data_IF_638909539332
#
_entry.id   IF_638909539332
#
_cell.length_a   1.000
_cell.length_b   1.000
_cell.length_c   1.000
_cell.angle_alpha   90.00
_cell.angle_beta   90.00
_cell.angle_gamma   90.00
#
_symmetry.space_group_name_H-M   'P 1'
#
loop_
_entity.id
_entity.type
_entity.pdbx_description
1 polymer ?
#
# COMPACT_ATOMS: atom_id res chain seq x y z
N UNK A 1 4.30 1.70 -16.52
CA UNK A 1 3.46 3.77 -17.06
C UNK A 1 4.23 4.74 -16.80
N UNK A 2 5.51 4.89 -16.26
CA UNK A 2 6.01 6.06 -16.52
C UNK A 2 5.85 6.66 -17.07
N UNK A 3 5.93 8.15 -17.42
CA UNK A 3 6.01 9.41 -18.22
C UNK A 3 4.50 9.39 -19.35
N UNK A 4 3.66 8.39 -19.05
CA UNK A 4 2.25 8.57 -19.50
C UNK A 4 0.87 8.72 -18.77
N UNK A 5 0.40 9.68 -18.96
CA UNK A 5 0.30 10.89 -20.08
C UNK A 5 1.46 11.89 -20.12
N UNK A 6 2.10 11.98 -18.67
CA UNK A 6 2.94 13.26 -18.33
C UNK A 6 3.68 12.18 -17.12
N UNK A 7 5.29 12.72 -16.70
CA UNK A 7 5.67 12.67 -15.81
C UNK A 7 5.73 13.62 -14.47
N UNK A 8 5.17 12.70 -13.23
CA UNK A 8 4.86 13.64 -11.91
C UNK A 8 6.26 14.24 -11.62
N UNK A 9 5.63 15.72 -12.15
CA UNK A 9 6.58 16.68 -11.80
C UNK A 9 6.52 17.70 -10.54
N UNK A 10 5.44 17.47 -9.34
CA UNK A 10 5.84 17.91 -8.55
C UNK A 10 7.03 16.81 -7.74
N UNK A 11 6.40 15.35 -7.76
CA UNK A 11 7.06 14.16 -7.34
C UNK A 11 5.90 13.95 -5.64
N UNK A 12 4.68 14.34 -5.83
CA UNK A 12 3.90 14.57 -4.67
C UNK A 12 3.19 13.20 -5.38
N UNK A 13 2.20 12.40 -4.31
CA UNK A 13 0.91 11.27 -3.74
C UNK A 13 0.19 11.74 -4.73
N UNK A 14 0.13 13.09 -4.26
CA UNK A 14 -1.70 13.68 -5.11
C UNK A 14 -1.62 14.12 -6.44
N UNK A 15 -0.28 14.10 -7.05
CA UNK A 15 0.00 14.54 -8.36
C UNK A 15 0.23 13.18 -9.10
N UNK A 16 0.81 11.90 -8.57
CA UNK A 16 1.04 11.17 -8.63
C UNK A 16 -0.86 9.87 -9.25
N UNK A 17 -1.97 10.25 -8.10
CA UNK A 17 -3.14 9.95 -8.13
C UNK A 17 -4.10 10.53 -9.18
N UNK A 18 -3.47 11.68 -9.14
CA UNK A 18 -4.26 12.68 -10.64
C UNK A 18 -3.88 12.22 -12.06
N UNK A 19 -2.56 11.56 -11.99
CA UNK A 19 -2.05 11.40 -13.28
C UNK A 19 -2.74 9.39 -13.80
N UNK A 20 -2.32 8.69 -12.55
CA UNK A 20 -3.58 7.00 -12.05
C UNK A 20 -4.98 7.78 -12.82
N UNK A 21 -5.74 8.37 -12.53
CA UNK A 21 -6.83 9.03 -13.13
C UNK A 21 -6.98 9.65 -14.03
N UNK A 22 -6.14 10.18 -14.95
CA UNK A 22 -5.95 10.14 -16.43
C UNK A 22 -5.16 8.96 -17.00
N UNK A 23 -4.83 8.45 -16.64
CA UNK A 23 -4.57 6.99 -17.17
C UNK A 23 -5.49 6.02 -17.45
N UNK A 24 -6.06 6.09 -16.22
CA UNK A 24 -6.78 4.82 -16.05
C UNK A 24 -8.25 4.36 -17.04
N UNK A 25 -8.80 5.37 -17.52
CA UNK A 25 -9.47 5.86 -19.06
C UNK A 25 -9.32 4.94 -20.21
N UNK A 26 -7.69 5.06 -20.18
CA UNK A 26 -6.98 4.53 -21.14
C UNK A 26 -6.65 3.25 -21.38
N UNK A 27 -6.69 2.40 -20.14
CA UNK A 27 -5.96 1.19 -19.80
C UNK A 27 -6.93 0.54 -20.65
N UNK A 28 -6.19 -0.86 -21.55
CA UNK A 28 -6.82 -1.71 -22.45
C UNK A 28 -6.25 -3.06 -21.48
N UNK A 29 -7.10 -4.45 -21.50
CA UNK A 29 -6.33 -5.40 -20.54
C UNK A 29 -5.49 -6.32 -20.74
N UNK A 30 -4.85 -5.82 -22.49
CA UNK A 30 -3.56 -6.46 -23.21
C UNK A 30 -2.57 -5.38 -22.90
N UNK A 31 -2.26 -4.32 -22.53
CA UNK A 31 -1.30 -3.44 -21.82
C UNK A 31 -1.24 -3.45 -20.47
N UNK A 32 -2.25 -4.08 -19.68
CA UNK A 32 -2.02 -4.33 -18.12
C UNK A 32 -1.12 -5.77 -18.02
N UNK A 33 -1.71 -6.72 -18.72
CA UNK A 33 -1.24 -7.91 -18.80
C UNK A 33 0.51 -8.25 -19.02
N UNK A 34 0.65 -6.99 -20.22
CA UNK A 34 2.02 -7.04 -20.48
C UNK A 34 2.95 -6.51 -19.68
N UNK A 35 2.70 -5.53 -19.68
CA UNK A 35 3.02 -4.48 -18.21
C UNK A 35 3.35 -5.74 -17.13
N UNK A 36 2.79 -6.14 -16.73
CA UNK A 36 2.32 -7.32 -15.17
C UNK A 36 3.54 -8.23 -15.99
N UNK A 37 3.31 -9.16 -16.53
CA UNK A 37 4.01 -9.95 -17.22
C UNK A 37 5.46 -9.46 -17.03
N UNK A 38 6.11 -8.31 -17.86
CA UNK A 38 7.36 -7.74 -17.88
C UNK A 38 8.08 -7.78 -16.80
N UNK A 39 7.30 -7.14 -15.31
CA UNK A 39 7.36 -7.01 -14.17
C UNK A 39 7.94 -8.16 -13.29
N UNK A 40 7.02 -9.22 -13.69
CA UNK A 40 7.28 -10.69 -12.98
C UNK A 40 8.65 -11.57 -13.75
N UNK A 41 8.70 -11.16 -14.99
CA UNK A 41 9.65 -11.69 -15.70
C UNK A 41 11.30 -10.90 -14.58
N UNK A 42 11.32 -9.58 -14.78
CA UNK A 42 12.23 -8.54 -13.82
C UNK A 42 12.54 -9.54 -12.55
N UNK A 43 11.30 -9.78 -11.79
CA UNK A 43 11.19 -10.14 -10.32
C UNK A 43 11.98 -11.35 -10.52
N UNK A 44 11.52 -12.33 -10.97
CA UNK A 44 12.10 -13.90 -11.03
C UNK A 44 13.77 -13.76 -11.51
N UNK A 45 14.06 -13.07 -12.23
CA UNK A 45 15.87 -12.90 -12.32
C UNK A 45 16.48 -12.07 -10.66
N UNK A 46 15.54 -11.49 -10.29
CA UNK A 46 16.60 -11.08 -9.41
C UNK A 46 15.82 -11.69 -8.02
N UNK A 47 15.27 -13.38 -8.11
CA UNK A 47 15.18 -14.22 -6.78
C UNK A 47 13.87 -13.88 -6.03
N UNK A 48 12.57 -12.62 -6.97
CA UNK A 48 11.53 -12.90 -6.27
C UNK A 48 10.76 -13.73 -6.71
N UNK A 49 9.96 -14.63 -5.90
CA UNK A 49 9.11 -15.52 -6.16
C UNK A 49 7.36 -15.85 -5.22
N UNK A 50 7.78 -14.77 -4.45
CA UNK A 50 6.70 -14.31 -3.89
C UNK A 50 6.18 -12.87 -3.92
N UNK A 51 4.85 -12.38 -4.75
CA UNK A 51 4.85 -10.77 -4.58
C UNK A 51 3.20 -10.86 -4.60
N UNK A 52 2.64 -9.51 -3.49
CA UNK A 52 1.61 -9.08 -3.26
C UNK A 52 1.72 -7.91 -4.33
N UNK A 53 0.52 -7.52 -5.37
CA UNK A 53 0.65 -6.68 -5.61
C UNK A 53 -1.04 -5.86 -5.53
N UNK A 54 -1.46 -4.54 -5.42
CA UNK A 54 -2.52 -3.80 -5.25
C UNK A 54 -2.98 -3.39 -6.66
N UNK A 55 -4.06 -3.81 -6.54
CA UNK A 55 -5.02 -3.44 -7.92
C UNK A 55 -6.21 -2.37 -7.87
N UNK A 56 -5.81 -1.19 -8.53
CA UNK A 56 -7.10 -0.37 -8.39
C UNK A 56 -8.44 -0.92 -8.96
N UNK A 57 -9.40 -0.45 -7.85
CA UNK A 57 -10.85 -0.71 -8.05
C UNK A 57 -11.97 0.17 -8.69
N UNK A 58 -11.02 1.20 -8.52
CA UNK A 58 -11.76 2.80 -9.06
C UNK A 58 -12.38 2.86 -10.50
N UNK A 59 -12.32 1.80 -11.13
CA UNK A 59 -12.65 1.80 -12.44
C UNK A 59 -13.70 0.44 -12.71
N UNK A 60 -15.03 1.29 -12.90
CA UNK A 60 -16.20 0.53 -13.15
C UNK A 60 -16.22 -1.27 -13.72
N UNK A 61 -15.11 -1.20 -14.74
CA UNK A 61 -14.85 -1.97 -15.93
C UNK A 61 -14.06 -2.88 -15.08
N UNK A 62 -13.45 -3.09 -13.89
CA UNK A 62 -12.19 -3.88 -13.58
C UNK A 62 -11.57 -4.38 -13.98
N UNK A 63 -11.25 -4.01 -15.64
CA UNK A 63 -10.31 -4.47 -16.38
C UNK A 63 -9.11 -5.06 -16.02
N UNK A 64 -8.21 -4.17 -15.16
CA UNK A 64 -6.84 -4.23 -13.95
C UNK A 64 -7.03 -5.73 -13.69
N UNK A 65 -8.22 -5.91 -12.87
CA UNK A 65 -8.36 -6.90 -11.72
C UNK A 65 -8.26 -8.26 -12.42
N UNK A 66 -9.46 -8.05 -13.78
CA UNK A 66 -9.56 -9.49 -14.81
C UNK A 66 -8.22 -9.61 -15.31
N UNK A 67 -7.04 -8.50 -15.90
CA UNK A 67 -5.95 -8.70 -16.57
C UNK A 67 -4.93 -9.15 -15.56
N UNK A 68 -4.99 -9.39 -14.08
CA UNK A 68 -3.86 -9.79 -13.20
C UNK A 68 -4.01 -10.75 -12.73
N UNK A 69 -5.71 -11.31 -12.67
CA UNK A 69 -5.93 -12.50 -11.85
C UNK A 69 -5.55 -13.49 -13.58
N UNK A 70 -5.76 -13.46 -14.71
CA UNK A 70 -4.60 -14.20 -15.81
C UNK A 70 -3.11 -14.01 -15.87
N UNK A 71 -3.01 -13.03 -15.16
CA UNK A 71 -1.75 -12.88 -15.06
C UNK A 71 -0.85 -13.88 -14.36
N UNK A 72 -1.49 -13.97 -12.83
CA UNK A 72 -1.38 -14.60 -11.75
C UNK A 72 -1.39 -16.33 -12.03
N UNK A 73 -2.51 -16.60 -13.01
CA UNK A 73 -2.55 -17.94 -13.83
C UNK A 73 -1.69 -18.42 -14.14
N UNK A 74 -0.94 -17.57 -14.85
CA UNK A 74 0.14 -17.53 -16.52
C UNK A 74 1.36 -17.34 -15.31
N UNK A 75 1.65 -17.00 -14.18
CA UNK A 75 3.24 -16.85 -13.64
C UNK A 75 3.04 -17.95 -12.53
N UNK A 76 1.87 -18.43 -12.39
CA UNK A 76 1.60 -19.66 -10.82
C UNK A 76 2.70 -20.51 -10.91
N UNK A 77 2.95 -20.84 -11.97
CA UNK A 77 3.99 -22.44 -12.09
C UNK A 77 5.42 -22.11 -11.18
N UNK A 78 5.96 -20.11 -10.85
CA UNK A 78 7.22 -19.81 -10.85
C UNK A 78 7.26 -18.21 -10.07
N UNK A 79 5.65 -17.90 -9.83
CA UNK A 79 5.54 -16.44 -8.54
C UNK A 79 4.48 -17.20 -7.93
N UNK A 80 4.28 -17.03 -6.49
CA UNK A 80 3.40 -16.96 -5.94
C UNK A 80 2.62 -15.65 -5.54
N UNK A 81 1.43 -15.21 -6.77
CA UNK A 81 1.10 -13.65 -6.97
C UNK A 81 -0.24 -13.37 -6.05
N UNK A 82 -0.09 -13.10 -5.35
CA UNK A 82 -1.44 -12.18 -4.34
C UNK A 82 -1.53 -11.20 -4.77
N UNK A 83 -3.32 -11.04 -5.13
CA UNK A 83 -4.16 -9.73 -5.59
C UNK A 83 -4.57 -8.65 -4.40
N UNK A 84 -4.50 -7.89 -4.26
CA UNK A 84 -5.08 -6.76 -3.04
C UNK A 84 -5.93 -6.36 -3.88
N UNK A 85 -7.72 -5.76 -3.39
CA UNK A 85 -8.59 -5.37 -4.06
C UNK A 85 -8.70 -3.91 -3.36
N UNK A 86 -8.26 -2.37 -4.21
CA UNK A 86 -7.03 -1.07 -3.28
C UNK A 86 -8.31 -0.28 -4.30
N UNK A 87 -9.32 -0.10 -3.29
CA UNK A 87 -10.24 1.57 -3.22
C UNK A 87 -9.01 3.02 -3.87
N UNK A 88 -8.22 2.57 -4.85
CA UNK A 88 -7.32 3.94 -4.25
C UNK A 88 -8.03 5.01 -4.51
N UNK A 89 -9.19 5.49 -5.02
CA UNK A 89 -9.84 6.68 -5.07
C UNK A 89 -10.41 7.00 -3.87
N UNK A 90 -10.64 6.11 -3.14
CA UNK A 90 -11.15 6.25 -1.59
C UNK A 90 -12.64 5.32 -1.77
N UNK A 91 -12.78 4.37 -0.50
CA UNK A 91 -14.36 4.00 -0.63
C UNK A 91 -15.06 4.22 -0.58
N UNK A 92 -15.46 5.74 0.51
CA UNK A 92 -16.62 6.25 0.27
C UNK A 92 -16.28 7.86 -0.39
N UNK A 93 -14.73 8.19 -1.05
CA UNK A 93 -14.89 9.14 -1.82
C UNK A 93 -15.28 9.23 -3.36
N UNK A 94 -15.09 7.63 -3.63
CA UNK A 94 -15.86 7.42 -5.08
C UNK A 94 -17.17 6.57 -5.38
N UNK A 95 -18.15 7.13 -6.17
CA UNK A 95 -18.95 6.69 -5.61
C UNK A 95 -19.48 5.14 -6.16
N UNK A 96 -18.53 4.68 -6.45
CA UNK A 96 -18.72 3.15 -7.10
C UNK A 96 -17.61 2.59 -6.22
N UNK A 97 -16.65 2.78 -5.60
CA UNK A 97 -15.54 2.18 -5.30
C UNK A 97 -15.56 0.76 -4.25
N UNK A 98 -16.84 1.04 -3.25
CA UNK A 98 -17.01 0.29 -2.43
C UNK A 98 -17.73 -0.92 -3.34
N UNK A 99 -18.52 -0.94 -4.05
CA UNK A 99 -19.18 -2.02 -4.63
C UNK A 99 -18.58 -2.44 -5.36
N UNK A 100 -17.44 -1.76 -6.03
CA UNK A 100 -16.13 -2.64 -7.05
C UNK A 100 -15.41 -3.38 -6.41
N UNK A 101 -15.06 -2.82 -4.85
CA UNK A 101 -14.29 -3.82 -4.05
C UNK A 101 -14.84 -5.04 -3.94
N UNK A 102 -16.25 -4.96 -3.59
CA UNK A 102 -16.84 -6.27 -3.57
C UNK A 102 -17.04 -6.88 -4.51
N UNK A 103 -16.87 -6.57 -5.69
CA UNK A 103 -17.10 -7.25 -6.96
C UNK A 103 -15.71 -8.03 -7.39
N UNK A 104 -14.69 -6.95 -7.16
CA UNK A 104 -12.85 -7.63 -7.44
C UNK A 104 -12.78 -8.69 -6.13
N UNK A 105 -13.96 -8.58 -5.05
CA UNK A 105 -13.42 -9.63 -4.22
C UNK A 105 -14.33 -11.24 -5.19
N UNK A 106 -15.27 -10.81 -5.33
CA UNK A 106 -16.51 -12.26 -5.83
C UNK A 106 -15.99 -12.60 -6.81
N UNK A 107 -14.82 -11.60 -7.70
CA UNK A 107 -13.76 -12.27 -9.02
C UNK A 107 -13.13 -12.78 -8.24
N UNK A 108 -12.51 -13.58 -7.11
CA UNK A 108 -11.60 -14.07 -6.60
C UNK A 108 -9.94 -12.81 -6.59
N UNK A 109 -10.15 -11.89 -6.19
CA UNK A 109 -8.77 -10.92 -5.49
C UNK A 109 -9.26 -11.34 -4.00
N UNK A 110 -8.40 -11.89 -3.29
CA UNK A 110 -8.08 -12.64 -2.09
C UNK A 110 -7.69 -11.64 -0.46
N UNK A 111 -7.43 -10.38 -0.81
CA UNK A 111 -7.10 -9.39 0.05
C UNK A 111 -7.70 -8.30 -0.23
N UNK A 112 -8.25 -7.63 1.37
CA UNK A 112 -9.09 -6.37 0.81
C UNK A 112 -7.96 -5.22 1.45
N UNK A 113 -7.92 -4.54 0.74
CA UNK A 113 -7.48 -2.90 0.48
C UNK A 113 -8.21 -1.96 0.95
N UNK A 114 -7.22 -0.79 0.97
CA UNK A 114 -7.98 0.39 1.53
C UNK A 114 -7.07 1.67 1.60
N UNK A 115 -7.75 3.10 1.50
CA UNK A 115 -6.98 4.14 1.64
C UNK A 115 -7.26 5.07 3.22
N UNK A 116 -7.42 4.72 3.81
CA UNK A 116 -8.57 5.54 4.61
C UNK A 116 -8.23 7.21 5.10
N UNK A 117 -6.61 7.34 4.81
CA UNK A 117 -5.90 9.09 4.82
C UNK A 117 -6.61 9.43 3.53
N UNK A 118 -7.27 9.09 2.54
CA UNK A 118 -7.36 10.05 1.34
C UNK A 118 -8.92 10.09 1.14
N UNK A 119 -9.98 9.53 2.31
CA UNK A 119 -11.15 9.64 2.08
C UNK A 119 -11.47 11.13 2.65
N UNK A 120 -12.74 11.75 2.40
CA UNK A 120 -12.86 13.20 2.40
C UNK A 120 -12.83 13.53 3.84
N UNK A 121 -12.80 12.89 4.73
CA UNK A 121 -12.83 13.00 6.24
C UNK A 121 -12.51 12.07 6.82
N UNK A 122 -11.37 12.80 8.24
CA UNK A 122 -11.09 11.42 8.97
C UNK A 122 -11.90 10.57 9.30
N UNK A 123 -13.37 11.06 9.77
CA UNK A 123 -14.58 10.24 10.18
C UNK A 123 -14.63 8.95 8.95
N UNK A 124 -15.11 9.44 7.42
CA UNK A 124 -15.31 8.46 6.81
C UNK A 124 -14.06 7.48 6.25
N UNK A 125 -12.74 7.91 6.84
CA UNK A 125 -11.35 7.12 6.78
C UNK A 125 -11.30 6.07 8.06
N UNK A 126 -11.91 6.84 9.25
CA UNK A 126 -12.08 5.41 10.21
C UNK A 126 -12.87 4.70 9.72
N UNK A 127 -14.25 4.80 9.42
CA UNK A 127 -15.63 3.98 8.86
C UNK A 127 -14.94 3.15 7.87
N UNK A 128 -14.19 3.27 7.02
CA UNK A 128 -13.59 2.41 5.73
C UNK A 128 -12.62 1.64 6.69
N UNK A 129 -12.06 1.66 7.47
CA UNK A 129 -11.28 0.73 8.18
C UNK A 129 -12.07 -0.18 8.90
N UNK A 130 -13.34 0.07 9.70
CA UNK A 130 -14.02 -0.40 10.16
C UNK A 130 -14.75 -1.50 9.23
N UNK A 131 -15.27 -0.81 7.59
CA UNK A 131 -16.27 -1.74 6.99
C UNK A 131 -15.36 -2.54 6.19
N UNK A 132 -13.68 -2.54 5.99
CA UNK A 132 -12.94 -3.14 5.21
C UNK A 132 -12.65 -4.53 5.82
N UNK A 133 -12.20 -3.97 7.22
CA UNK A 133 -12.26 -5.26 7.80
C UNK A 133 -13.52 -5.88 8.70
N UNK A 134 -14.52 -5.60 8.24
CA UNK A 134 -15.43 -6.54 8.50
C UNK A 134 -15.63 -7.38 7.07
N UNK A 135 -15.26 -6.64 6.11
CA UNK A 135 -15.82 -7.82 5.37
C UNK A 135 -14.42 -8.59 4.58
N UNK A 136 -13.29 -8.45 5.50
CA UNK A 136 -11.99 -9.20 5.54
C UNK A 136 -12.50 -10.51 6.29
N UNK A 137 -13.16 -9.87 7.73
CA UNK A 137 -13.31 -11.22 8.62
C UNK A 137 -14.63 -11.83 7.99
N UNK A 138 -15.86 -11.62 7.58
CA UNK A 138 -16.81 -12.41 6.72
C UNK A 138 -16.64 -12.91 5.78
N UNK A 139 -15.28 -12.82 5.25
CA UNK A 139 -15.07 -13.62 4.00
C UNK A 139 -14.15 -14.24 4.30
N UNK A 140 -13.37 -14.22 5.44
CA UNK A 140 -12.14 -15.23 5.98
C UNK A 140 -10.96 -14.33 5.24
N UNK A 141 -10.79 -13.14 5.04
CA UNK A 141 -9.52 -12.94 4.05
C UNK A 141 -8.60 -12.16 4.71
N UNK A 142 -7.65 -12.17 4.04
CA UNK A 142 -6.14 -11.02 4.75
C UNK A 142 -6.63 -9.09 4.25
N UNK A 143 -6.08 -8.60 5.27
CA UNK A 143 -6.23 -6.92 4.66
C UNK A 143 -4.78 -6.73 4.94
N UNK A 144 -4.92 -5.73 3.73
CA UNK A 144 -3.59 -4.75 3.68
C UNK A 144 -4.05 -3.30 3.17
N UNK A 145 -4.04 -2.40 4.27
CA UNK A 145 -4.28 -0.94 3.88
C UNK A 145 -3.05 -0.13 3.41
N UNK A 146 -3.23 0.41 2.64
CA UNK A 146 -2.46 1.89 2.24
C UNK A 146 -2.99 2.60 3.65
N UNK A 147 -2.14 2.70 4.44
CA UNK A 147 -2.76 3.25 5.59
C UNK A 147 -1.57 4.39 6.13
N UNK A 148 -2.19 5.39 6.34
CA UNK A 148 -1.37 6.70 7.38
C UNK A 148 -0.51 6.93 6.32
N UNK A 149 -0.30 7.12 4.70
CA UNK A 149 0.55 7.62 3.80
C UNK A 149 0.27 9.08 3.57
N UNK A 150 0.87 10.00 4.68
CA UNK A 150 1.02 11.20 4.49
C UNK A 150 1.93 12.27 6.01
N UNK A 151 2.28 13.28 5.31
CA UNK A 151 3.06 13.69 6.49
C UNK A 151 2.75 14.06 7.78
N UNK A 152 0.71 14.13 7.60
CA UNK A 152 0.05 15.16 8.34
C UNK A 152 0.14 13.58 10.20
N UNK A 153 0.26 14.39 11.44
CA UNK A 153 0.76 13.76 12.58
C UNK A 153 -0.83 13.09 12.83
N UNK A 154 -1.57 13.94 12.04
CA UNK A 154 -3.35 13.47 13.05
C UNK A 154 -4.23 12.91 11.87
N UNK A 155 -3.46 11.92 11.21
CA UNK A 155 -3.81 10.58 10.29
C UNK A 155 -3.21 9.75 11.08
N UNK A 156 -3.89 8.91 11.60
CA UNK A 156 -3.99 7.76 12.84
C UNK A 156 -4.50 6.65 12.52
N UNK A 157 -4.94 6.07 11.30
CA UNK A 157 -6.08 5.77 11.05
C UNK A 157 -5.62 3.65 11.19
N UNK A 158 -4.16 3.54 11.61
CA UNK A 158 -3.33 2.62 12.24
C UNK A 158 -3.70 2.32 13.47
N UNK A 159 -4.63 3.14 14.27
CA UNK A 159 -4.86 3.40 15.56
C UNK A 159 -6.01 2.09 15.82
N UNK A 160 -7.00 2.48 14.26
CA UNK A 160 -8.33 1.93 14.37
C UNK A 160 -8.42 0.70 13.58
N UNK A 161 -7.26 0.58 12.65
CA UNK A 161 -6.99 -0.78 12.04
C UNK A 161 -5.97 -1.88 12.87
N UNK A 162 -5.54 -1.23 13.96
CA UNK A 162 -5.14 -2.43 15.58
C UNK A 162 -6.37 -2.87 16.36
N UNK A 163 -7.43 -1.98 16.76
CA UNK A 163 -8.49 -2.25 17.27
C UNK A 163 -9.50 -2.97 16.59
N UNK A 164 -9.65 -3.00 15.57
CA UNK A 164 -10.26 -3.46 14.10
C UNK A 164 -9.83 -4.73 14.36
N UNK A 165 -8.54 -5.02 14.21
CA UNK A 165 -7.66 -6.16 14.05
C UNK A 165 -8.23 -7.78 15.51
N UNK A 166 -7.69 -6.64 16.34
CA UNK A 166 -8.46 -7.28 17.84
C UNK A 166 -9.58 -8.02 17.78
N UNK A 167 -11.06 -7.09 17.53
CA UNK A 167 -12.19 -6.52 17.52
C UNK A 167 -12.50 -8.04 16.97
N UNK A 168 -12.06 -8.24 15.51
CA UNK A 168 -12.45 -9.30 14.62
C UNK A 168 -11.87 -10.40 14.51
N UNK A 169 -11.07 -10.76 15.16
CA UNK A 169 -10.12 -11.94 15.51
C UNK A 169 -8.85 -12.05 13.77
N UNK A 170 -8.38 -11.08 13.17
CA UNK A 170 -8.13 -10.57 12.23
C UNK A 170 -6.40 -10.89 12.43
N UNK A 171 -5.71 -11.13 13.92
CA UNK A 171 -4.69 -11.05 13.85
C UNK A 171 -3.50 -11.95 12.97
N UNK A 172 -2.67 -11.26 12.73
CA UNK A 172 -1.85 -12.18 11.73
C UNK A 172 -1.91 -12.32 10.43
N UNK A 173 -3.23 -11.19 9.83
CA UNK A 173 -4.10 -11.38 8.29
C UNK A 173 -3.87 -9.91 8.26
N UNK A 174 -3.39 -8.75 8.93
CA UNK A 174 -3.55 -7.50 8.90
C UNK A 174 -1.87 -6.67 8.21
N UNK A 175 -2.05 -6.46 7.69
CA UNK A 175 -0.89 -5.27 7.28
C UNK A 175 -1.42 -3.83 7.03
N UNK A 176 -0.50 -3.00 8.05
CA UNK A 176 -0.67 -1.20 7.51
C UNK A 176 0.53 -1.13 6.38
N UNK A 177 0.53 -0.76 4.95
CA UNK A 177 0.79 -0.36 4.45
C UNK A 177 1.79 0.95 4.73
N UNK A 178 2.74 1.72 4.12
CA UNK A 178 3.36 2.83 4.40
C UNK A 178 3.62 3.73 5.77
N UNK A 179 2.75 3.53 6.55
CA UNK A 179 2.29 4.49 7.84
C UNK A 179 3.53 5.39 8.11
N UNK A 180 3.64 6.16 6.67
CA UNK A 180 4.24 7.29 7.06
C UNK A 180 4.16 8.43 7.76
N UNK A 181 2.67 8.88 7.97
CA UNK A 181 2.33 9.81 9.21
C UNK A 181 2.94 9.82 10.65
N UNK A 182 3.37 8.38 11.04
CA UNK A 182 4.22 7.67 12.23
C UNK A 182 5.42 8.29 12.69
N UNK A 183 6.35 8.95 11.34
CA UNK A 183 6.69 9.79 11.53
C UNK A 183 7.24 11.24 11.74
N UNK A 184 6.12 11.94 11.85
CA UNK A 184 5.79 12.85 11.89
C UNK A 184 4.35 12.75 13.73
N UNK A 185 4.35 11.59 14.03
CA UNK A 185 3.59 12.15 14.84
C UNK A 185 4.13 12.11 16.87
N UNK A 186 3.27 12.55 17.25
CA UNK A 186 4.25 12.80 18.42
C UNK A 186 4.49 11.61 19.07
N UNK A 187 5.71 11.36 20.30
CA UNK A 187 6.04 10.75 20.86
C UNK A 187 5.34 9.81 21.88
N UNK A 188 4.75 10.60 22.47
CA UNK A 188 3.89 10.15 23.73
C UNK A 188 2.58 9.45 23.21
N UNK A 189 1.66 9.86 21.97
CA UNK A 189 0.90 9.44 21.27
C UNK A 189 2.04 7.91 21.01
N UNK A 190 2.52 7.70 20.01
CA UNK A 190 3.36 6.66 19.56
C UNK A 190 3.66 5.67 20.50
N UNK A 191 4.03 6.08 21.86
CA UNK A 191 4.62 5.26 23.01
C UNK A 191 3.54 4.15 23.67
N UNK A 192 2.20 4.98 23.10
CA UNK A 192 0.81 4.18 23.10
C UNK A 192 0.40 3.14 22.14
N UNK A 193 0.85 3.78 20.92
CA UNK A 193 0.32 2.98 20.11
C UNK A 193 1.20 1.65 19.00
N UNK A 194 2.28 1.86 19.33
CA UNK A 194 2.90 0.53 19.20
C UNK A 194 2.86 -0.70 19.78
N UNK A 195 2.62 -0.58 21.33
CA UNK A 195 2.11 -2.17 21.66
C UNK A 195 0.85 -2.02 21.13
N UNK A 196 0.09 -1.22 20.75
CA UNK A 196 -1.52 -1.51 20.53
C UNK A 196 -1.05 -2.78 19.35
N UNK A 197 -0.62 -1.94 18.11
CA UNK A 197 0.32 -2.42 16.67
C UNK A 197 0.57 -3.65 16.71
N UNK A 198 1.42 -4.24 18.36
CA UNK A 198 2.14 -5.54 18.49
C UNK A 198 1.30 -6.13 19.38
N UNK A 199 -0.04 -5.64 20.32
CA UNK A 199 -0.98 -6.44 20.80
C UNK A 199 -1.79 -7.07 19.68
N UNK A 200 -2.49 -6.51 18.31
CA UNK A 200 -3.13 -6.60 17.76
C UNK A 200 -2.37 -7.55 16.87
N UNK A 201 -0.95 -7.75 16.76
CA UNK A 201 -0.24 -8.96 15.77
C UNK A 201 -0.61 -8.00 13.86
N UNK A 202 -0.32 -6.60 14.37
CA UNK A 202 -0.81 -6.18 12.36
C UNK A 202 1.08 -6.03 12.11
N UNK A 203 0.83 -6.24 11.03
CA UNK A 203 2.23 -6.06 9.99
C UNK A 203 2.46 -4.98 9.99
N UNK A 204 3.66 -4.43 9.65
CA UNK A 204 4.31 -2.92 8.72
C UNK A 204 4.86 -3.37 7.46
N UNK A 205 4.51 -2.58 6.50
CA UNK A 205 5.36 -2.73 5.01
C UNK A 205 5.56 -1.38 4.72
N UNK A 206 6.68 -0.53 4.74
CA UNK A 206 7.14 0.47 4.73
C UNK A 206 7.83 0.37 3.29
N UNK A 207 7.97 1.45 2.29
CA UNK A 207 8.36 1.32 1.33
C UNK A 207 9.02 2.68 1.00
N UNK A 208 10.67 2.33 1.49
CA UNK A 208 11.57 2.99 1.82
C UNK A 208 11.86 3.78 0.57
N UNK A 209 12.10 3.09 -1.07
CA UNK A 209 12.12 3.90 -2.07
C UNK A 209 11.78 5.09 -2.00
N UNK A 210 9.92 5.05 -2.05
CA UNK A 210 8.87 5.45 -2.67
C UNK A 210 8.68 6.35 -1.22
N UNK A 211 8.54 6.21 0.22
CA UNK A 211 8.45 7.04 0.79
C UNK A 211 9.32 8.57 1.20
N UNK A 212 10.76 8.24 0.87
CA UNK A 212 12.00 9.05 0.73
C UNK A 212 11.98 9.93 0.28
N UNK A 213 10.96 9.99 -1.44
CA UNK A 213 10.77 10.59 -2.59
C UNK A 213 9.21 11.55 -2.21
N UNK A 214 7.97 11.04 -2.10
CA UNK A 214 6.97 11.31 -1.63
C UNK A 214 6.67 12.33 -0.79
N UNK A 215 7.53 11.63 0.50
CA UNK A 215 7.02 12.29 1.93
C UNK A 215 8.11 13.60 2.17
N UNK A 216 7.83 14.82 2.75
CA UNK A 216 8.56 15.95 3.36
C UNK A 216 8.15 16.94 2.10
N UNK A 217 7.38 16.51 0.72
CA UNK A 217 7.22 17.54 -0.32
C UNK A 217 6.79 18.64 0.63
N UNK A 218 5.87 18.99 1.45
CA UNK A 218 5.68 20.22 2.06
C UNK A 218 6.19 20.79 3.14
N UNK A 219 7.46 20.42 3.20
CA UNK A 219 8.83 20.82 3.80
C UNK A 219 9.11 21.73 3.49
N UNK A 220 9.92 22.47 3.54
CA UNK A 220 10.87 23.95 3.32
C UNK A 220 11.93 23.52 3.72
N UNK A 221 12.54 23.88 4.44
CA UNK A 221 13.75 23.14 5.68
C UNK A 221 13.81 23.38 6.98
N UNK A 222 14.08 22.54 7.75
CA UNK A 222 14.40 21.36 7.54
C UNK A 222 13.34 20.39 7.22
N UNK A 223 13.69 19.33 6.28
CA UNK A 223 13.16 18.22 5.71
C UNK A 223 13.23 16.80 6.12
N UNK A 224 11.76 16.73 6.54
CA UNK A 224 11.62 15.26 7.07
C UNK A 224 11.93 14.02 6.23
N UNK A 225 12.03 12.74 6.98
CA UNK A 225 12.59 11.34 5.75
C UNK A 225 11.11 11.44 5.52
N UNK A 226 10.18 10.33 6.48
CA UNK A 226 8.68 10.54 6.10
C UNK A 226 8.71 8.89 5.95
N UNK A 227 9.43 8.11 6.64
CA UNK A 227 9.32 6.55 6.27
C UNK A 227 9.07 6.05 8.43
N UNK A 228 8.32 5.20 8.26
CA UNK A 228 7.77 4.64 9.11
C UNK A 228 8.71 4.51 10.65
N UNK A 229 8.20 4.36 11.97
CA UNK A 229 9.38 4.19 12.87
C UNK A 229 10.13 3.02 12.69
N UNK A 230 10.73 1.80 11.81
CA UNK A 230 10.89 1.09 12.02
C UNK A 230 11.47 0.18 12.87
N UNK A 231 12.88 1.39 13.78
CA UNK A 231 13.70 0.42 14.64
C UNK A 231 12.83 0.30 15.78
N UNK A 232 11.93 1.33 15.86
CA UNK A 232 10.87 1.02 17.25
C UNK A 232 9.91 -0.01 16.85
N UNK A 233 9.63 -0.18 15.98
CA UNK A 233 8.70 -1.31 16.15
C UNK A 233 8.85 -2.84 15.71
N UNK A 234 10.93 -3.18 15.48
CA UNK A 234 11.40 -4.12 15.45
C UNK A 234 11.47 -4.79 16.75
N UNK A 235 12.04 -3.27 18.07
CA UNK A 235 12.19 -3.12 19.03
C UNK A 235 11.72 -3.90 20.15
N UNK A 236 9.71 -3.83 19.36
CA UNK A 236 9.06 -4.30 20.04
C UNK A 236 8.44 -5.49 19.23
N UNK A 237 9.18 -6.30 18.64
CA UNK A 237 8.44 -7.46 18.11
C UNK A 237 7.46 -7.57 16.90
N UNK A 238 7.41 -6.37 16.33
CA UNK A 238 6.11 -5.85 15.27
C UNK A 238 6.36 -6.34 13.81
N UNK A 239 6.17 -7.41 13.49
CA UNK A 239 6.60 -7.60 12.08
C UNK A 239 6.53 -6.58 11.15
N UNK A 240 7.98 -6.25 10.47
CA UNK A 240 8.01 -5.44 9.11
C UNK A 240 8.56 -5.63 8.40
N UNK A 241 8.04 -5.90 6.90
CA UNK A 241 8.94 -5.88 5.79
C UNK A 241 9.22 -5.12 4.93
N UNK A 242 9.79 -4.75 4.16
CA UNK A 242 10.44 -3.67 2.96
C UNK A 242 9.41 -3.78 2.07
N UNK A 243 9.06 -2.73 1.44
CA UNK A 243 8.18 -3.38 -0.08
C UNK A 243 8.81 -2.01 -0.93
N UNK A 244 8.91 -2.47 -2.35
CA UNK A 244 9.27 -2.02 -3.50
C UNK A 244 8.56 -0.71 -3.68
N UNK A 245 7.00 -1.10 -3.15
CA UNK A 245 5.89 -0.44 -4.01
C UNK A 245 5.89 0.25 -5.27
N UNK A 246 6.45 0.85 -6.02
CA UNK A 246 6.52 1.64 -7.28
C UNK A 246 7.64 0.82 -8.28
N UNK A 247 7.53 0.42 -9.77
CA UNK A 247 8.39 0.69 -10.77
C UNK A 247 7.37 1.01 -11.53
N UNK A 248 8.72 1.99 -12.33
CA UNK A 248 8.05 3.20 -13.17
C UNK A 248 7.11 2.87 -13.52
N UNK A 249 6.15 3.92 -12.70
CA UNK A 249 4.69 3.91 -12.69
C UNK A 249 4.35 6.35 -12.65
N UNK A 250 3.49 6.11 -12.38
CA UNK A 250 3.23 7.44 -12.26
C UNK A 250 4.00 7.95 -10.62
N UNK A 251 4.20 7.39 -9.59
CA UNK A 251 4.73 7.47 -8.43
C UNK A 251 5.94 7.63 -8.27
N UNK A 252 6.78 6.52 -8.93
CA UNK A 252 8.54 6.45 -9.12
C UNK A 252 8.75 6.16 -10.34
N UNK A 253 9.67 6.67 -10.65
CA UNK A 253 11.07 6.89 -12.28
C UNK A 253 11.66 6.06 -12.12
N UNK A 254 11.67 4.99 -11.09
CA UNK A 254 13.19 4.12 -11.40
C UNK A 254 12.40 2.72 -10.67
N UNK A 255 12.93 1.63 -10.40
CA UNK A 255 12.87 0.24 -9.52
C UNK A 255 13.41 -0.46 -10.90
N UNK A 256 14.02 -1.95 -10.60
CA UNK A 256 14.60 -2.98 -11.17
C UNK A 256 13.93 -4.27 -10.18
N UNK A 257 13.15 -4.47 -9.77
CA UNK A 257 12.85 -5.70 -8.94
C UNK A 257 13.69 -6.09 -8.29
N UNK A 258 14.67 -5.44 -7.83
CA UNK A 258 15.64 -5.66 -6.30
C UNK A 258 15.04 -5.30 -5.39
N UNK A 259 15.17 -6.20 -4.16
CA UNK A 259 14.95 -5.72 -2.60
C UNK A 259 15.99 -5.81 -2.22
N UNK A 260 17.46 -5.92 -2.72
CA UNK A 260 18.57 -4.99 -1.95
C UNK A 260 18.73 -4.00 -1.85
N UNK A 261 18.10 -3.34 -3.45
CA UNK A 261 18.05 -2.34 -3.24
C UNK A 261 17.10 -1.42 -2.33
N UNK A 262 15.93 -2.14 -2.09
CA UNK A 262 14.86 -1.57 -1.18
C UNK A 262 15.59 -1.55 0.34
N UNK A 263 15.68 -2.84 0.71
CA UNK A 263 16.55 -2.57 2.33
C UNK A 263 17.93 -2.04 2.10
N UNK A 264 18.58 -1.76 1.24
CA UNK A 264 19.92 -0.84 1.04
C UNK A 264 19.06 0.78 1.86
N UNK A 265 18.48 0.98 1.06
CA UNK A 265 17.65 2.09 0.98
C UNK A 265 17.10 2.32 2.16
N UNK A 266 16.39 1.20 2.98
CA UNK A 266 15.55 1.13 4.29
C UNK A 266 16.57 0.79 5.01
N UNK A 267 17.53 0.53 5.24
CA UNK A 267 18.49 0.83 6.63
C UNK A 267 18.85 2.26 6.68
N UNK A 268 19.26 2.81 5.57
CA UNK A 268 19.76 4.38 5.71
C UNK A 268 18.81 5.13 6.40
N UNK A 269 17.05 5.09 5.29
CA UNK A 269 16.61 5.96 5.71
C UNK A 269 16.00 5.84 7.27
N UNK A 270 15.93 4.82 8.14
CA UNK A 270 15.39 3.94 9.03
C UNK A 270 16.75 4.44 10.01
N UNK A 271 17.87 5.26 9.70
CA UNK A 271 19.21 5.40 10.61
C UNK A 271 19.54 3.70 11.30
N UNK A 272 18.91 2.27 10.95
CA UNK A 272 19.56 1.18 10.92
C UNK A 272 21.41 0.97 11.11
N UNK A 273 21.81 0.44 12.07
CA UNK A 273 23.08 0.12 11.64
C UNK A 273 23.48 -1.22 11.73
N UNK A 274 22.24 -2.22 11.75
CA UNK A 274 22.32 -3.51 10.97
C UNK A 274 21.04 -4.12 10.68
N UNK A 275 20.57 -4.79 9.66
CA UNK A 275 19.60 -5.71 9.64
C UNK A 275 18.79 -5.95 11.02
#
# INVERSE_FOLDING_TARGET
SYGIPRINASGTLLEGIALWGELKPLLTHEAVRERALAYCDWAVSMGLLAIRTHVDVCDDRLLAVEALLDVRKTVAPYIDLQLVAFPQDGLYRSPTARENTIRALDLGVDIVGGIPHFERTMADGTRSVTELCEIAAKRGLMVDLHCDETDDPLSRHIEQLAYETERLGLQGRVAGSHLTSMHSMDNYYVSKLLPLIAEAGVSAIPNPLINIMLQGRHDTFPKRRGLTRVKEMLALGIRVGWGQDCVLDPWYSLGTADMLDVAFMGLHVAQMSCP
#
